data_IF_035469756448
#
_entry.id   IF_035469756448
#
_cell.length_a   1.000
_cell.length_b   1.000
_cell.length_c   1.000
_cell.angle_alpha   90.00
_cell.angle_beta   90.00
_cell.angle_gamma   90.00
#
_symmetry.space_group_name_H-M   'P 1'
#
loop_
_entity.id
_entity.type
_entity.pdbx_description
1 polymer ?
#
# COMPACT_ATOMS: atom_id res chain seq x y z
N UNK A 1 15.21 12.22 -20.01
CA UNK A 1 14.20 13.42 -19.19
C UNK A 1 13.13 12.71 -18.77
N UNK A 2 11.96 11.85 -19.82
CA UNK A 2 10.80 11.77 -19.67
C UNK A 2 10.07 10.95 -17.93
N UNK A 3 11.23 9.81 -17.82
CA UNK A 3 11.00 8.96 -17.08
C UNK A 3 11.65 9.95 -15.72
N UNK A 4 12.71 9.97 -15.05
CA UNK A 4 13.26 11.48 -14.10
C UNK A 4 11.72 12.47 -13.94
N UNK A 5 11.39 12.86 -15.02
CA UNK A 5 10.52 14.17 -14.33
C UNK A 5 8.90 13.20 -13.70
N UNK A 6 8.90 12.18 -14.46
CA UNK A 6 7.74 11.06 -13.79
C UNK A 6 7.16 10.62 -12.50
N UNK A 7 9.32 10.56 -12.41
CA UNK A 7 9.32 9.85 -10.97
C UNK A 7 9.67 11.01 -10.02
N UNK A 8 10.04 12.05 -10.10
CA UNK A 8 9.63 13.15 -9.35
C UNK A 8 8.47 13.65 -8.94
N UNK A 9 7.82 13.79 -10.37
CA UNK A 9 5.90 14.18 -10.23
C UNK A 9 5.57 13.31 -9.07
N UNK A 10 5.55 12.04 -9.40
CA UNK A 10 5.05 10.86 -8.49
C UNK A 10 5.27 11.09 -7.00
N UNK A 11 6.48 11.02 -6.60
CA UNK A 11 7.11 11.07 -5.29
C UNK A 11 6.33 12.48 -4.70
N UNK A 12 6.44 13.21 -5.16
CA UNK A 12 5.59 14.95 -4.61
C UNK A 12 3.92 14.67 -4.46
N UNK A 13 3.78 13.81 -5.93
CA UNK A 13 1.90 13.57 -5.50
C UNK A 13 2.10 12.67 -4.46
N UNK A 14 3.06 12.09 -4.57
CA UNK A 14 2.53 10.88 -2.91
C UNK A 14 3.36 11.57 -1.66
N UNK A 15 4.55 12.17 -1.42
CA UNK A 15 4.23 12.51 -0.14
C UNK A 15 3.34 13.49 0.50
N UNK A 16 1.96 13.89 0.03
CA UNK A 16 1.19 14.61 1.04
C UNK A 16 0.35 13.36 1.75
N UNK A 17 0.33 12.13 1.30
CA UNK A 17 -0.12 11.38 1.57
C UNK A 17 0.24 10.07 2.09
N UNK A 18 1.96 10.24 2.57
CA UNK A 18 2.25 9.43 3.22
C UNK A 18 2.06 8.91 4.21
N UNK A 19 1.48 10.26 5.12
CA UNK A 19 1.43 10.15 6.67
C UNK A 19 -0.33 9.48 6.61
N UNK A 20 -1.08 9.78 5.81
CA UNK A 20 -2.52 8.92 5.74
C UNK A 20 -2.44 7.14 4.59
N UNK A 21 -1.21 7.16 4.19
CA UNK A 21 -0.87 5.84 3.78
C UNK A 21 -1.17 4.76 4.84
N UNK A 22 0.18 5.15 5.71
CA UNK A 22 -0.09 4.19 7.05
C UNK A 22 -1.25 3.74 7.84
N UNK A 23 -2.46 4.94 8.02
CA UNK A 23 -3.03 4.64 8.41
C UNK A 23 -4.01 3.98 8.15
N UNK A 24 -4.31 4.05 6.33
CA UNK A 24 -5.29 3.26 5.68
C UNK A 24 -4.54 2.09 6.09
N UNK A 25 -3.83 1.82 5.76
CA UNK A 25 -2.84 0.21 5.63
C UNK A 25 -3.30 -0.48 7.14
N UNK A 26 -3.30 0.28 8.03
CA UNK A 26 -3.20 -0.20 9.46
C UNK A 26 -4.59 -0.67 9.68
N UNK A 27 -5.18 0.51 9.24
CA UNK A 27 -6.93 -0.03 9.30
C UNK A 27 -7.48 -1.14 8.68
N UNK A 28 -6.51 -1.48 7.14
CA UNK A 28 -6.96 -1.98 6.48
C UNK A 28 -6.83 -3.49 6.99
N UNK A 29 -5.79 -3.73 7.86
CA UNK A 29 -4.81 -5.05 8.25
C UNK A 29 -5.83 -4.90 9.66
N UNK A 30 -6.41 -4.51 9.84
CA UNK A 30 -7.74 -4.54 11.49
C UNK A 30 -8.77 -5.23 10.78
N UNK A 31 -9.19 -4.66 9.77
CA UNK A 31 -10.41 -5.36 9.25
C UNK A 31 -10.55 -6.49 8.66
N UNK A 32 -9.41 -6.77 8.12
CA UNK A 32 -8.76 -7.95 7.46
C UNK A 32 -8.85 -9.21 8.65
N UNK A 33 -8.24 -8.96 9.62
CA UNK A 33 -8.69 -9.58 10.90
C UNK A 33 -9.87 -9.99 11.50
N UNK A 34 -10.92 -9.00 11.58
CA UNK A 34 -12.14 -9.22 11.69
C UNK A 34 -13.63 -9.44 10.97
N UNK A 35 -12.75 -9.71 9.45
CA UNK A 35 -13.86 -10.42 8.47
C UNK A 35 -13.93 -11.65 8.47
N UNK A 36 -14.97 -12.42 8.48
CA UNK A 36 -15.37 -13.67 8.07
C UNK A 36 -14.82 -14.39 7.32
N UNK A 37 -14.07 -15.62 7.53
CA UNK A 37 -12.81 -16.26 6.78
C UNK A 37 -13.58 -16.55 5.63
N UNK A 38 -14.69 -16.96 4.55
CA UNK A 38 -15.34 -16.68 4.03
C UNK A 38 -15.51 -15.64 3.16
N UNK A 39 -15.08 -14.50 3.84
CA UNK A 39 -14.94 -13.22 3.24
C UNK A 39 -13.62 -12.67 2.62
N UNK A 40 -12.76 -12.98 3.29
CA UNK A 40 -11.19 -13.03 3.06
C UNK A 40 -10.63 -13.16 1.68
N UNK A 41 -10.15 -12.57 1.17
CA UNK A 41 -9.37 -13.44 -0.17
C UNK A 41 -8.27 -13.21 0.13
N UNK A 42 -7.35 -14.38 -0.40
CA UNK A 42 -5.88 -14.89 -0.16
C UNK A 42 -5.07 -13.56 -0.27
N UNK A 43 -5.76 -13.06 -2.26
CA UNK A 43 -4.69 -12.18 -2.52
C UNK A 43 -4.36 -10.38 -1.44
N UNK A 44 -5.63 -10.31 -0.73
CA UNK A 44 -5.55 -9.00 0.35
C UNK A 44 -4.38 -9.06 1.19
N UNK A 45 -3.84 -10.45 1.40
CA UNK A 45 -3.21 -11.05 2.47
C UNK A 45 -1.66 -10.24 1.89
N UNK A 46 -0.98 -10.90 0.47
CA UNK A 46 -0.14 -10.70 -0.48
C UNK A 46 -0.06 -8.86 -0.65
N UNK A 47 -1.36 -8.24 -1.26
CA UNK A 47 -1.90 -6.98 -1.64
C UNK A 47 -0.80 -6.64 -0.21
N UNK A 48 -1.71 -6.37 0.82
CA UNK A 48 -1.07 -5.38 2.49
C UNK A 48 0.32 -5.97 2.96
N UNK A 49 0.81 -6.91 2.24
CA UNK A 49 2.24 -7.14 2.79
C UNK A 49 2.91 -6.40 1.59
N UNK A 50 2.86 -6.35 0.52
CA UNK A 50 3.15 -5.36 -0.45
C UNK A 50 3.36 -3.77 -0.20
N UNK A 51 2.07 -3.76 0.34
CA UNK A 51 1.98 -2.11 0.67
C UNK A 51 2.85 -1.58 1.78
N UNK A 52 3.16 -2.97 2.40
CA UNK A 52 3.25 -2.59 3.92
C UNK A 52 5.09 -2.15 3.77
N UNK A 53 5.66 -3.48 3.28
CA UNK A 53 6.86 -3.21 2.53
C UNK A 53 7.70 -2.06 1.91
N UNK A 54 6.59 -1.36 0.72
CA UNK A 54 7.13 -0.38 0.15
C UNK A 54 6.73 0.52 1.19
N UNK A 55 5.66 0.97 1.74
CA UNK A 55 6.04 1.87 2.17
C UNK A 55 7.08 2.32 3.99
N UNK A 56 7.58 0.96 3.95
CA UNK A 56 8.67 0.84 5.17
C UNK A 56 10.16 1.20 4.18
N UNK A 57 10.22 0.68 2.78
CA UNK A 57 11.34 0.81 1.82
C UNK A 57 11.09 2.43 1.64
N UNK A 58 10.08 3.09 1.13
CA UNK A 58 10.03 4.65 0.95
C UNK A 58 10.68 5.17 2.35
N UNK A 59 10.28 5.03 3.56
CA UNK A 59 10.78 5.67 4.87
C UNK A 59 11.91 5.36 4.96
N UNK A 60 12.76 4.66 4.66
CA UNK A 60 14.00 4.26 4.41
C UNK A 60 14.76 5.02 3.58
N UNK A 61 14.28 5.37 2.28
CA UNK A 61 14.91 6.41 1.34
C UNK A 61 14.76 7.49 1.80
N UNK A 62 13.64 7.96 2.61
CA UNK A 62 13.60 9.36 2.90
C UNK A 62 15.00 9.62 3.96
N UNK A 63 15.34 8.63 4.54
CA UNK A 63 15.88 9.09 5.71
C UNK A 63 17.75 9.26 4.94
N UNK A 64 17.92 7.92 4.02
CA UNK A 64 18.98 8.10 3.46
C UNK A 64 18.94 9.11 2.63
N UNK A 65 17.94 9.98 2.23
CA UNK A 65 17.72 11.05 1.08
C UNK A 65 18.49 12.54 1.68
N UNK A 66 18.01 12.62 3.49
CA UNK A 66 18.21 13.25 4.34
C UNK A 66 20.09 13.41 4.94
N UNK A 67 20.36 12.10 4.83
CA UNK A 67 21.86 11.89 5.23
C UNK A 67 22.74 12.52 3.58
N UNK A 68 22.33 12.19 2.70
CA UNK A 68 22.94 11.81 1.54
C UNK A 68 22.72 13.97 1.63
N UNK A 69 21.51 14.55 1.61
CA UNK A 69 21.72 16.40 1.38
C UNK A 69 22.31 16.56 2.41
N UNK A 70 22.47 15.74 3.88
CA UNK A 70 23.05 16.99 4.26
C UNK A 70 24.93 16.94 4.49
N UNK A 71 24.85 15.65 3.73
CA UNK A 71 26.26 15.35 3.52
C UNK A 71 26.88 15.74 1.72
N UNK A 72 26.10 16.33 1.90
CA UNK A 72 26.93 17.73 0.19
C UNK A 72 27.57 18.22 0.17
N UNK A 73 28.17 18.72 -0.53
CA UNK A 73 29.24 20.11 -0.30
C UNK A 73 27.70 21.31 0.28
N UNK A 74 28.67 22.26 0.45
CA UNK A 74 27.73 23.52 0.84
C UNK A 74 27.89 24.49 -0.13
N UNK A 75 28.01 24.03 -1.02
CA UNK A 75 27.38 24.58 -2.63
C UNK A 75 26.85 24.00 -3.60
N UNK A 76 26.45 22.85 -3.15
CA UNK A 76 25.38 22.00 -3.94
C UNK A 76 23.79 22.25 -3.65
N UNK A 77 23.67 23.06 -4.02
CA UNK A 77 22.23 23.34 -3.47
C UNK A 77 21.03 23.05 -5.03
N UNK A 78 19.82 23.35 -5.11
CA UNK A 78 19.04 22.99 -6.20
C UNK A 78 19.39 23.82 -7.13
N UNK A 79 19.54 23.45 -8.59
CA UNK A 79 19.93 23.71 -9.99
C UNK A 79 21.32 23.64 -10.07
N UNK A 80 22.20 22.63 -8.78
CA UNK A 80 23.47 22.32 -9.21
C UNK A 80 23.30 20.33 -9.26
N UNK A 81 24.66 20.21 -10.23
CA UNK A 81 24.48 18.98 -10.48
C UNK A 81 24.42 17.95 -9.84
N UNK A 82 25.83 18.39 -8.72
CA UNK A 82 25.92 17.28 -6.81
C UNK A 82 24.41 17.22 -6.55
N UNK A 83 23.72 18.13 -6.27
CA UNK A 83 22.48 18.01 -5.90
C UNK A 83 21.28 17.22 -7.03
N UNK A 84 20.65 18.21 -8.15
CA UNK A 84 20.17 17.20 -9.02
C UNK A 84 20.12 16.26 -9.02
N UNK A 85 21.58 15.70 -9.06
CA UNK A 85 21.93 14.18 -9.51
C UNK A 85 21.38 13.08 -8.14
N UNK A 86 21.94 13.60 -7.05
CA UNK A 86 21.89 12.79 -6.05
C UNK A 86 19.87 13.05 -5.77
N UNK A 87 19.45 13.80 -6.20
CA UNK A 87 17.88 14.12 -5.79
C UNK A 87 17.20 13.46 -7.35
N UNK A 88 17.50 12.85 -8.36
CA UNK A 88 17.07 12.03 -9.10
C UNK A 88 17.24 10.75 -9.25
N UNK A 89 18.56 10.42 -8.46
CA UNK A 89 19.11 9.26 -7.73
C UNK A 89 17.81 8.78 -7.36
N UNK A 90 17.26 9.72 -5.71
CA UNK A 90 16.45 9.44 -4.86
C UNK A 90 15.28 8.99 -5.82
N UNK A 91 14.54 9.80 -6.67
CA UNK A 91 13.37 9.54 -7.19
C UNK A 91 13.50 7.78 -8.13
N UNK A 92 14.37 7.90 -8.82
CA UNK A 92 14.61 6.99 -9.97
C UNK A 92 14.26 5.38 -8.89
N UNK A 93 15.14 5.52 -7.23
CA UNK A 93 15.16 4.20 -6.48
C UNK A 93 13.46 3.96 -5.67
N UNK A 94 13.24 5.27 -5.85
CA UNK A 94 11.86 5.48 -5.05
C UNK A 94 10.34 4.92 -5.93
N UNK A 95 11.03 5.38 -7.29
CA UNK A 95 9.80 4.75 -7.86
C UNK A 95 9.08 3.42 -7.99
N UNK A 96 9.98 2.39 -7.50
CA UNK A 96 9.42 1.13 -8.16
C UNK A 96 8.23 0.90 -6.64
N UNK A 97 8.74 1.39 -5.24
CA UNK A 97 7.57 1.35 -4.23
C UNK A 97 6.64 2.06 -4.45
N UNK A 98 6.57 3.34 -5.43
CA UNK A 98 5.61 3.76 -5.45
C UNK A 98 4.55 3.13 -6.51
N UNK A 99 4.83 2.64 -7.55
CA UNK A 99 4.25 1.98 -8.36
C UNK A 99 3.89 1.03 -7.69
N UNK A 100 4.47 0.06 -7.16
CA UNK A 100 3.99 -1.10 -6.02
C UNK A 100 2.62 -0.50 -4.81
N UNK A 101 2.64 0.81 -4.67
CA UNK A 101 1.36 1.28 -3.78
C UNK A 101 0.56 1.69 -5.24
N UNK A 102 0.85 2.08 -6.05
CA UNK A 102 -0.44 2.84 -7.32
C UNK A 102 -1.19 1.56 -7.86
N UNK A 103 -0.37 -0.05 -7.79
CA UNK A 103 -0.64 -1.25 -8.20
C UNK A 103 -1.97 -2.18 -7.02
N UNK A 104 -1.46 -1.73 -5.87
CA UNK A 104 -1.95 -2.83 -4.70
C UNK A 104 -3.04 -1.94 -3.70
N UNK A 105 -3.09 -0.13 -3.67
CA UNK A 105 -3.63 0.14 -3.38
C UNK A 105 -5.04 0.40 -3.02
N UNK A 106 -5.71 -0.57 -4.86
CA UNK A 106 -6.92 -0.78 -4.57
C UNK A 106 -7.71 -1.51 -3.29
N UNK A 107 -6.57 -2.92 -2.92
CA UNK A 107 -7.27 -3.58 -1.65
C UNK A 107 -7.49 -2.81 -0.24
N UNK A 108 -6.82 -1.65 -0.18
CA UNK A 108 -7.43 -0.91 0.97
C UNK A 108 -8.67 -0.77 1.07
N UNK A 109 -9.36 -0.17 -0.29
CA UNK A 109 -10.90 -0.05 -0.34
C UNK A 109 -12.14 -1.04 -0.54
N UNK A 110 -11.11 -2.35 -1.23
CA UNK A 110 -12.22 -3.56 -1.19
C UNK A 110 -12.22 -3.90 0.09
N UNK A 111 -11.01 -4.08 1.36
CA UNK A 111 -11.48 -4.58 2.79
C UNK A 111 -12.27 -3.70 3.15
N UNK A 112 -11.83 -2.27 2.77
CA UNK A 112 -13.24 -1.65 3.48
C UNK A 112 -14.02 -1.97 3.50
N UNK A 113 -14.79 -2.09 1.98
CA UNK A 113 -16.14 -2.09 0.90
C UNK A 113 -16.53 -3.57 2.25
N UNK A 114 -15.63 -4.58 2.10
CA UNK A 114 -16.43 -6.08 2.90
C UNK A 114 -16.38 -5.55 3.64
N UNK A 115 -15.94 -5.07 5.31
CA UNK A 115 -15.68 -4.48 6.15
C UNK A 115 -17.17 -3.65 6.80
N UNK A 116 -17.86 -3.16 5.77
CA UNK A 116 -18.76 -2.26 6.14
C UNK A 116 -19.87 -2.88 5.65
N UNK A 117 -20.03 -4.08 4.58
CA UNK A 117 -20.81 -4.94 4.19
C UNK A 117 -20.85 -6.04 5.34
N UNK A 118 -20.12 -6.84 5.76
CA UNK A 118 -19.76 -7.09 7.82
C UNK A 118 -20.39 -6.77 8.46
N UNK A 119 -20.72 -5.37 8.61
CA UNK A 119 -21.01 -4.83 9.75
C UNK A 119 -22.53 -4.37 9.40
N UNK A 120 -23.01 -4.56 8.36
CA UNK A 120 -24.46 -4.50 8.02
C UNK A 120 -25.55 -5.46 8.44
N UNK A 121 -26.41 -5.13 9.56
CA UNK A 121 -27.22 -6.20 9.91
C UNK A 121 -28.58 -6.78 8.67
N UNK A 122 -28.20 -6.37 7.78
CA UNK A 122 -28.88 -7.20 5.91
C UNK A 122 -28.60 -7.77 5.71
N UNK A 123 -26.97 -7.82 5.98
CA UNK A 123 -25.76 -8.71 5.40
C UNK A 123 -26.57 -10.06 5.35
N UNK A 124 -26.83 -10.68 4.36
CA UNK A 124 -27.48 -12.51 4.26
C UNK A 124 -26.32 -13.38 4.69
N UNK A 125 -27.25 -13.47 5.48
CA UNK A 125 -26.57 -15.06 6.33
C UNK A 125 -26.30 -16.51 5.59
N UNK A 126 -25.82 -16.33 5.33
CA UNK A 126 -25.13 -17.98 4.24
C UNK A 126 -25.63 -18.83 4.97
N UNK A 127 -26.35 -19.56 5.59
CA UNK A 127 -27.41 -21.00 6.34
C UNK A 127 -26.77 -21.67 4.98
N UNK A 128 -25.78 -22.52 5.79
CA UNK A 128 -25.12 -23.65 4.83
C UNK A 128 -26.80 -24.72 4.92
N UNK A 129 -26.95 -25.11 3.88
CA UNK A 129 -27.91 -25.89 3.65
C UNK A 129 -27.13 -27.11 3.51
N UNK A 130 -28.20 -27.97 4.69
CA UNK A 130 -28.07 -29.68 5.62
C UNK A 130 -28.82 -30.16 4.26
N UNK A 131 -28.14 -30.72 3.60
CA UNK A 131 -28.57 -31.72 2.65
C UNK A 131 -28.69 -32.62 3.65
N UNK A 132 -29.97 -33.59 4.07
CA UNK A 132 -30.40 -34.63 4.63
C UNK A 132 -30.12 -35.55 3.62
N UNK A 133 -29.49 -36.59 3.66
CA UNK A 133 -29.06 -37.66 2.97
C UNK A 133 -30.41 -39.18 4.03
N UNK A 134 -31.56 -38.66 3.62
CA UNK A 134 -32.41 -40.14 4.49
C UNK A 134 -31.95 -41.21 3.12
N UNK A 135 -31.42 -42.19 3.90
CA UNK A 135 -30.84 -43.48 3.08
C UNK A 135 -31.93 -43.95 3.83
N UNK A 136 -33.18 -44.81 2.67
CA UNK A 136 -33.92 -45.34 3.24
C UNK A 136 -33.39 -46.68 3.22
N UNK A 137 -33.67 -47.57 4.43
CA UNK A 137 -33.32 -48.96 4.25
C UNK A 137 -33.83 -50.37 3.44
N UNK A 138 -33.36 -51.28 2.66
CA UNK A 138 -33.56 -52.42 2.20
C UNK A 138 -32.88 -53.61 2.79
#
# INVERSE_FOLDING_TARGET
MRASQRDADTLMAFEPLRYGARHLLATAETQLVHLPENTVQSRWVYQLGVLRDSLGRLDELHGQWLETRDALPATAKPGTADFDDALAEHHAESWSYLDDWATHGKALREINSAALIARSPLAPISVPARVGRIAARQ
#
